data_IF_803156626952
#
_entry.id   IF_803156626952
#
_cell.length_a   1.000
_cell.length_b   1.000
_cell.length_c   1.000
_cell.angle_alpha   90.00
_cell.angle_beta   90.00
_cell.angle_gamma   90.00
#
_symmetry.space_group_name_H-M   'P 1'
#
loop_
_entity.id
_entity.type
_entity.pdbx_description
1 polymer ?
#
# COMPACT_ATOMS: atom_id res chain seq x y z
N UNK A 1 15.96 1.41 -43.68
CA UNK A 1 15.10 2.41 -42.27
C UNK A 1 14.35 1.45 -41.86
N UNK A 2 15.23 0.36 -41.03
CA UNK A 2 14.12 -0.64 -39.92
C UNK A 2 14.66 -0.17 -38.37
N UNK A 3 13.88 0.30 -38.21
CA UNK A 3 13.93 -0.02 -36.49
C UNK A 3 12.82 -0.96 -35.54
N UNK A 4 14.09 -2.02 -35.31
CA UNK A 4 13.82 -3.30 -34.58
C UNK A 4 13.49 -2.56 -32.79
N UNK A 5 12.85 -1.97 -32.24
CA UNK A 5 12.26 -1.82 -31.14
C UNK A 5 11.92 -3.19 -30.29
N UNK A 6 12.82 -3.57 -29.71
CA UNK A 6 12.80 -4.78 -28.52
C UNK A 6 12.42 -4.45 -27.50
N UNK A 7 11.79 -4.52 -26.78
CA UNK A 7 11.82 -4.65 -25.20
C UNK A 7 12.15 -5.45 -24.40
N UNK A 8 13.39 -4.83 -23.65
CA UNK A 8 14.38 -5.48 -22.92
C UNK A 8 12.95 -6.00 -21.63
N UNK A 9 12.35 -7.16 -21.47
CA UNK A 9 11.99 -7.64 -20.22
C UNK A 9 12.81 -7.88 -19.37
N UNK A 10 13.45 -7.20 -18.18
CA UNK A 10 13.69 -7.50 -17.10
C UNK A 10 13.06 -9.09 -16.35
N UNK A 11 13.12 -9.88 -16.72
CA UNK A 11 12.64 -11.19 -16.12
C UNK A 11 13.50 -11.16 -14.63
N UNK A 12 13.15 -10.51 -13.65
CA UNK A 12 13.96 -10.64 -12.27
C UNK A 12 14.18 -12.92 -12.47
N UNK A 13 15.08 -13.02 -12.11
CA UNK A 13 15.37 -14.69 -12.09
C UNK A 13 14.92 -14.85 -10.87
N UNK A 14 14.06 -15.90 -10.66
CA UNK A 14 13.49 -16.93 -9.91
C UNK A 14 14.43 -16.24 -8.05
N UNK A 15 13.52 -15.82 -6.94
CA UNK A 15 14.22 -15.31 -5.88
C UNK A 15 14.32 -16.93 -5.65
N UNK A 16 16.38 -17.44 -5.27
CA UNK A 16 16.70 -18.55 -4.75
C UNK A 16 15.80 -18.18 -3.37
N UNK A 17 14.96 -19.57 -3.27
CA UNK A 17 14.74 -19.65 -1.28
C UNK A 17 15.82 -20.00 -0.61
N UNK A 18 16.53 -19.79 -0.32
CA UNK A 18 17.47 -20.10 0.76
C UNK A 18 16.77 -20.79 2.07
N UNK A 19 16.86 -22.13 2.67
CA UNK A 19 15.97 -22.44 3.82
C UNK A 19 17.36 -21.82 4.90
N UNK A 20 16.40 -21.60 5.78
CA UNK A 20 16.69 -20.72 7.22
C UNK A 20 17.06 -21.96 7.87
N UNK A 21 18.28 -22.85 7.52
CA UNK A 21 18.19 -23.53 9.11
C UNK A 21 18.28 -23.02 10.12
N UNK A 22 17.89 -23.24 11.64
CA UNK A 22 17.13 -22.66 12.40
C UNK A 22 18.40 -22.70 13.29
N UNK A 23 18.53 -22.01 13.63
CA UNK A 23 19.61 -21.81 14.85
C UNK A 23 19.66 -22.58 16.29
N UNK A 24 20.43 -23.34 16.04
CA UNK A 24 20.94 -23.89 17.10
C UNK A 24 20.29 -23.38 19.19
N UNK A 25 19.63 -22.58 18.82
CA UNK A 25 19.53 -21.87 20.58
C UNK A 25 18.39 -21.81 20.96
N UNK A 26 17.08 -22.57 19.67
CA UNK A 26 15.75 -22.93 20.78
C UNK A 26 15.28 -24.39 20.34
N UNK A 27 16.61 -25.29 21.04
CA UNK A 27 16.86 -26.80 22.06
C UNK A 27 15.93 -26.38 23.07
N UNK A 28 14.43 -26.81 22.92
CA UNK A 28 13.19 -27.26 23.91
C UNK A 28 13.98 -28.43 24.80
N UNK A 29 14.51 -28.37 25.69
CA UNK A 29 14.33 -29.66 26.91
C UNK A 29 13.35 -30.87 26.50
N UNK A 30 13.37 -31.60 26.18
CA UNK A 30 12.75 -32.68 26.22
C UNK A 30 12.89 -33.09 27.17
N UNK A 31 11.34 -33.45 28.17
CA UNK A 31 11.53 -34.36 28.91
C UNK A 31 11.84 -35.63 29.79
N UNK A 32 12.41 -35.84 30.30
CA UNK A 32 13.50 -37.07 30.38
C UNK A 32 12.00 -38.57 30.62
N UNK A 33 12.48 -39.20 29.39
CA UNK A 33 11.73 -40.11 29.10
C UNK A 33 11.49 -41.04 30.64
N UNK A 34 10.35 -41.72 30.65
CA UNK A 34 10.17 -42.73 32.16
C UNK A 34 11.02 -44.05 31.96
N UNK A 35 11.82 -44.52 32.67
CA UNK A 35 12.30 -45.40 32.71
C UNK A 35 10.69 -47.04 33.35
N UNK A 36 10.88 -47.81 32.12
CA UNK A 36 9.84 -48.84 32.43
C UNK A 36 10.82 -49.91 32.74
N UNK A 37 11.48 -50.21 33.94
CA UNK A 37 12.18 -51.70 34.34
C UNK A 37 11.21 -52.20 35.38
N UNK A 38 9.95 -52.67 34.81
CA UNK A 38 8.95 -53.46 35.16
C UNK A 38 8.72 -54.96 34.26
N UNK A 39 9.09 -56.28 35.23
CA UNK A 39 9.27 -57.13 34.36
C UNK A 39 7.32 -57.47 33.75
N UNK A 40 6.82 -57.66 33.38
CA UNK A 40 5.58 -57.73 32.95
C UNK A 40 5.50 -59.18 32.33
N UNK A 41 4.88 -59.55 33.37
CA UNK A 41 4.41 -61.23 33.23
C UNK A 41 3.31 -61.83 32.23
N UNK A 42 4.02 -62.73 31.39
CA UNK A 42 3.57 -62.63 30.40
C UNK A 42 2.10 -63.67 30.28
N UNK A 43 1.39 -63.21 30.14
CA UNK A 43 -0.47 -63.83 30.42
C UNK A 43 -0.69 -63.52 28.77
N UNK A 44 -1.00 -64.95 28.16
CA UNK A 44 -1.46 -64.82 26.47
C UNK A 44 -2.92 -64.20 27.15
N UNK A 45 -3.28 -63.13 27.52
CA UNK A 45 -4.83 -62.61 26.86
C UNK A 45 -4.84 -61.73 26.02
N UNK A 46 -5.75 -61.39 24.81
CA UNK A 46 -5.55 -61.12 23.70
C UNK A 46 -5.73 -59.50 24.05
N UNK A 47 -4.52 -59.28 23.02
CA UNK A 47 -4.73 -58.35 22.63
C UNK A 47 -5.22 -57.18 22.15
N UNK A 48 -6.28 -56.24 22.77
CA UNK A 48 -7.13 -55.79 22.12
C UNK A 48 -6.61 -55.14 21.11
N UNK A 49 -7.61 -54.76 20.00
CA UNK A 49 -7.36 -54.54 18.48
C UNK A 49 -7.42 -52.79 18.92
N UNK A 50 -6.51 -52.11 19.26
CA UNK A 50 -6.39 -50.58 18.88
C UNK A 50 -6.91 -50.06 17.67
N UNK A 51 -7.84 -49.81 17.68
CA UNK A 51 -8.87 -48.76 16.81
C UNK A 51 -7.93 -47.95 16.13
N UNK A 52 -7.55 -48.04 15.08
CA UNK A 52 -6.90 -47.00 14.03
C UNK A 52 -8.09 -46.18 13.98
N UNK A 53 -7.42 -45.31 14.57
CA UNK A 53 -8.63 -43.39 14.05
C UNK A 53 -7.44 -43.00 13.09
N UNK A 54 -7.96 -43.27 11.26
CA UNK A 54 -7.47 -42.50 10.23
C UNK A 54 -8.17 -41.59 9.94
N UNK A 55 -7.93 -40.64 10.41
CA UNK A 55 -8.22 -39.27 10.42
C UNK A 55 -8.25 -39.13 8.81
N UNK A 56 -9.80 -39.25 8.17
CA UNK A 56 -9.27 -39.15 6.80
C UNK A 56 -8.64 -37.88 6.21
N UNK A 57 -7.31 -37.64 5.79
CA UNK A 57 -6.44 -36.60 4.83
C UNK A 57 -7.35 -36.25 4.04
N UNK A 58 -8.27 -34.88 4.75
CA UNK A 58 -8.94 -33.97 3.42
C UNK A 58 -7.85 -34.00 2.54
N UNK A 59 -8.94 -34.37 1.30
CA UNK A 59 -8.05 -34.18 -0.01
C UNK A 59 -7.56 -32.69 -0.58
N UNK A 60 -6.57 -32.18 -0.67
CA UNK A 60 -6.19 -30.84 -1.00
C UNK A 60 -7.06 -30.87 -2.60
N UNK A 61 -7.78 -29.68 -2.61
CA UNK A 61 -8.52 -29.82 -3.40
C UNK A 61 -7.31 -28.28 -3.91
N UNK A 62 -6.84 -28.54 -4.59
CA UNK A 62 -6.24 -27.78 -5.93
C UNK A 62 -7.47 -26.84 -7.10
N UNK A 63 -7.85 -26.34 -7.16
CA UNK A 63 -8.84 -25.53 -7.99
C UNK A 63 -8.16 -24.69 -8.72
N UNK A 64 -7.55 -25.31 -9.98
CA UNK A 64 -7.19 -24.36 -10.05
C UNK A 64 -7.49 -23.14 -11.86
N UNK A 65 -8.04 -22.09 -10.78
CA UNK A 65 -8.84 -21.17 -11.24
C UNK A 65 -8.20 -20.06 -12.71
N UNK A 66 -8.54 -20.33 -13.73
CA UNK A 66 -7.96 -19.37 -14.88
C UNK A 66 -7.69 -17.85 -14.44
N UNK A 67 -6.20 -17.42 -14.68
CA UNK A 67 -5.60 -16.06 -14.42
C UNK A 67 -6.25 -15.40 -16.11
N UNK A 68 -7.40 -14.55 -16.21
CA UNK A 68 -7.12 -13.90 -17.69
C UNK A 68 -7.11 -12.61 -17.37
N UNK A 69 -6.28 -11.80 -18.22
CA UNK A 69 -5.54 -10.46 -18.03
C UNK A 69 -6.78 -10.04 -18.01
N UNK A 70 -7.08 -8.75 -17.50
CA UNK A 70 -8.01 -8.12 -17.31
C UNK A 70 -8.56 -7.14 -18.99
N UNK A 71 -8.96 -7.23 -19.27
CA UNK A 71 -10.00 -6.68 -20.46
C UNK A 71 -9.49 -5.47 -21.13
N UNK A 72 -8.28 -4.70 -21.21
CA UNK A 72 -7.98 -3.21 -21.59
C UNK A 72 -6.72 -2.58 -21.57
N UNK A 73 -6.54 -1.64 -21.71
CA UNK A 73 -5.01 -1.02 -21.62
C UNK A 73 -5.66 0.42 -20.51
N UNK A 74 -4.53 0.64 -19.95
CA UNK A 74 -4.09 1.26 -19.16
C UNK A 74 -4.73 2.92 -19.73
N UNK A 75 -4.81 3.63 -19.43
CA UNK A 75 -4.88 5.05 -19.64
C UNK A 75 -3.73 5.95 -19.73
N UNK A 76 -3.85 7.19 -20.67
CA UNK A 76 -2.43 7.86 -20.96
C UNK A 76 -2.59 9.18 -19.82
N UNK A 77 -3.86 8.72 -18.83
CA UNK A 77 -3.32 10.25 -18.11
C UNK A 77 -2.36 9.90 -16.93
N UNK A 78 -1.65 11.21 -16.49
CA UNK A 78 -0.21 10.81 -15.85
C UNK A 78 -1.27 11.06 -14.52
N UNK A 79 -0.48 9.92 -13.83
CA UNK A 79 -0.48 9.68 -12.14
C UNK A 79 1.24 9.08 -11.50
N UNK A 80 0.89 10.56 -10.52
CA UNK A 80 1.49 9.90 -9.32
C UNK A 80 1.03 9.29 -8.40
N UNK A 81 1.66 7.99 -8.31
CA UNK A 81 1.31 7.36 -7.24
C UNK A 81 2.65 7.48 -6.13
N UNK A 82 2.34 7.69 -4.97
CA UNK A 82 3.00 7.08 -4.33
C UNK A 82 2.58 6.65 -2.84
N UNK A 83 3.50 5.69 -2.85
CA UNK A 83 3.74 4.53 -1.39
C UNK A 83 4.86 4.28 -0.53
N UNK A 84 5.86 5.61 -1.27
CA UNK A 84 7.17 4.94 -0.93
C UNK A 84 8.18 6.14 -0.71
N UNK A 85 8.66 6.68 0.92
CA UNK A 85 8.42 5.28 1.58
C UNK A 85 7.03 5.54 2.09
N UNK A 86 6.55 3.88 2.65
CA UNK A 86 5.23 3.77 3.21
C UNK A 86 5.13 5.09 4.94
N UNK A 87 6.43 4.91 5.40
CA UNK A 87 6.98 5.21 6.48
C UNK A 87 7.44 6.47 6.34
N UNK A 88 6.87 7.57 6.59
CA UNK A 88 7.60 8.87 6.56
C UNK A 88 8.37 9.24 8.40
N UNK A 89 9.55 9.65 8.21
CA UNK A 89 10.14 10.17 10.09
C UNK A 89 10.71 11.47 9.86
N UNK A 90 10.56 11.96 8.58
CA UNK A 90 11.08 13.50 8.55
C UNK A 90 10.80 14.44 7.37
N UNK A 91 10.86 15.42 7.29
CA UNK A 91 10.70 16.45 6.42
C UNK A 91 11.38 15.90 4.78
N UNK A 92 11.06 16.05 3.86
CA UNK A 92 11.22 16.20 2.32
C UNK A 92 10.11 16.49 1.00
N UNK A 93 10.99 16.43 0.00
CA UNK A 93 10.05 16.38 -0.82
C UNK A 93 10.34 14.86 -1.86
N UNK A 94 8.80 14.57 -1.89
CA UNK A 94 8.58 13.27 -2.44
C UNK A 94 8.62 12.98 -3.75
N UNK A 95 8.30 14.09 -4.71
CA UNK A 95 8.86 14.72 -5.79
C UNK A 95 8.29 16.24 -6.37
N UNK A 96 9.48 16.51 -7.30
CA UNK A 96 9.24 17.58 -8.05
C UNK A 96 9.47 17.82 -9.49
N UNK A 97 7.94 18.07 -9.99
CA UNK A 97 8.12 18.07 -11.33
C UNK A 97 8.82 19.42 -11.88
N UNK A 98 9.35 20.48 -10.91
CA UNK A 98 9.37 22.00 -10.82
C UNK A 98 10.56 21.96 -11.87
N UNK A 99 10.78 23.01 -12.69
CA UNK A 99 11.64 23.29 -14.09
C UNK A 99 13.21 23.32 -12.67
N UNK A 100 14.23 22.66 -13.13
CA UNK A 100 15.80 22.41 -13.02
C UNK A 100 16.43 23.79 -12.66
N UNK A 101 15.91 24.78 -13.70
CA UNK A 101 16.59 26.55 -13.40
C UNK A 101 16.40 26.36 -12.84
N UNK A 102 17.53 27.59 -11.99
CA UNK A 102 17.54 28.09 -10.64
C UNK A 102 17.37 27.29 -9.39
N UNK A 103 17.50 26.31 -9.69
CA UNK A 103 17.40 25.38 -8.49
C UNK A 103 18.65 24.91 -7.58
N UNK A 104 18.52 25.21 -6.15
CA UNK A 104 19.64 24.45 -5.29
C UNK A 104 20.82 23.23 -5.82
N UNK A 105 19.46 22.24 -6.11
CA UNK A 105 19.58 21.18 -6.60
C UNK A 105 18.62 20.73 -7.77
N UNK A 106 19.24 20.79 -8.76
CA UNK A 106 18.68 20.45 -10.12
C UNK A 106 18.95 19.24 -10.35
N UNK A 107 19.35 18.44 -10.03
CA UNK A 107 18.48 16.59 -9.78
C UNK A 107 17.61 16.33 -9.29
N UNK A 108 17.26 17.11 -8.32
CA UNK A 108 15.85 16.26 -7.54
C UNK A 108 14.51 16.83 -8.25
N UNK A 109 14.75 17.79 -9.32
CA UNK A 109 13.19 18.23 -10.25
C UNK A 109 13.54 17.29 -11.03
N UNK A 110 12.29 16.51 -11.77
CA UNK A 110 12.05 15.94 -12.99
C UNK A 110 11.59 17.05 -14.36
N UNK A 111 12.28 18.13 -14.29
CA UNK A 111 11.58 19.20 -15.56
C UNK A 111 10.71 18.63 -15.85
N UNK A 112 9.55 18.51 -15.77
CA UNK A 112 8.37 17.54 -16.33
C UNK A 112 7.06 18.17 -16.04
N UNK A 113 6.23 19.27 -16.92
CA UNK A 113 5.41 20.47 -17.14
C UNK A 113 4.36 19.15 -17.09
N UNK A 114 3.14 19.27 -15.97
CA UNK A 114 1.99 19.06 -16.14
C UNK A 114 1.16 19.79 -17.04
N UNK A 115 0.40 18.56 -17.78
CA UNK A 115 -0.85 19.76 -19.00
C UNK A 115 -1.54 19.20 -19.29
N UNK A 116 -3.29 19.67 -19.25
CA UNK A 116 -3.93 18.81 -19.48
C UNK A 116 -4.40 17.89 -17.97
N UNK A 117 -4.76 16.76 -17.52
CA UNK A 117 -5.38 15.86 -16.43
C UNK A 117 -4.19 15.15 -16.47
N UNK A 118 -3.98 15.00 -14.92
CA UNK A 118 -2.86 14.17 -14.19
C UNK A 118 -3.97 14.21 -12.88
N UNK A 119 -3.71 13.16 -12.30
CA UNK A 119 -4.24 12.34 -11.12
C UNK A 119 -2.56 12.29 -10.33
N UNK A 120 -3.31 12.17 -8.94
CA UNK A 120 -2.33 12.09 -7.69
C UNK A 120 -2.86 11.44 -6.37
N UNK A 121 -2.28 10.23 -6.21
CA UNK A 121 -2.28 9.72 -4.64
C UNK A 121 -1.44 9.49 -3.95
N UNK A 122 -1.35 9.40 -2.41
CA UNK A 122 -0.55 9.79 -1.94
C UNK A 122 -1.01 8.38 -0.80
N UNK A 123 -0.08 7.33 -0.25
CA UNK A 123 -0.48 6.90 0.59
C UNK A 123 0.59 6.72 1.50
N UNK A 124 0.92 7.24 2.87
CA UNK A 124 2.13 7.88 4.14
C UNK A 124 1.35 7.58 5.46
N UNK A 125 2.47 6.99 6.36
CA UNK A 125 1.96 6.77 7.83
C UNK A 125 3.47 7.66 8.22
N UNK A 126 3.00 8.32 9.65
CA UNK A 126 4.25 9.46 10.07
C UNK A 126 4.65 8.31 11.01
N UNK A 127 5.81 8.28 11.59
CA UNK A 127 6.59 7.66 12.56
C UNK A 127 7.91 8.79 12.87
N UNK A 128 7.58 10.14 13.32
CA UNK A 128 8.42 10.68 13.62
C UNK A 128 9.59 10.62 14.27
N UNK A 129 10.90 10.25 13.90
CA UNK A 129 12.35 10.49 14.62
C UNK A 129 12.42 10.93 16.09
N UNK A 130 12.57 12.27 16.17
CA UNK A 130 13.09 12.97 17.37
C UNK A 130 11.34 13.70 18.39
N UNK A 131 10.68 13.97 17.54
CA UNK A 131 9.37 14.98 18.50
C UNK A 131 8.29 14.24 17.78
N UNK A 132 6.96 13.87 18.59
CA UNK A 132 5.66 13.15 18.11
C UNK A 132 4.78 14.39 17.55
N UNK A 133 5.49 15.60 17.02
CA UNK A 133 4.86 16.27 16.19
C UNK A 133 4.71 16.19 14.70
N UNK A 134 2.92 16.36 14.04
CA UNK A 134 2.65 15.78 12.85
C UNK A 134 3.18 16.48 12.16
N UNK A 135 3.52 15.39 10.81
CA UNK A 135 4.08 15.75 9.40
C UNK A 135 3.23 16.65 8.51
N UNK A 136 3.08 17.00 7.52
CA UNK A 136 2.87 17.50 6.60
C UNK A 136 2.74 17.03 5.10
N UNK A 137 1.69 16.08 4.79
CA UNK A 137 1.49 16.35 3.16
C UNK A 137 0.95 17.79 2.82
N UNK A 138 2.08 18.60 1.68
CA UNK A 138 1.55 19.71 0.81
C UNK A 138 1.58 19.42 -0.05
N UNK A 139 1.07 19.89 -1.23
CA UNK A 139 0.97 19.68 -2.68
C UNK A 139 0.97 21.84 -3.24
N UNK A 140 2.62 21.73 -3.83
CA UNK A 140 2.57 23.07 -4.23
C UNK A 140 2.48 23.07 -5.75
N UNK A 141 2.02 24.02 -6.73
CA UNK A 141 1.89 23.91 -8.04
C UNK A 141 2.72 25.68 -8.08
N UNK A 142 3.57 24.99 -9.81
CA UNK A 142 4.18 26.47 -10.04
C UNK A 142 3.91 26.47 -11.34
N UNK A 143 3.45 28.04 -11.39
CA UNK A 143 3.25 28.28 -12.70
C UNK A 143 4.35 28.70 -13.71
N UNK A 144 5.39 28.27 -14.41
CA UNK A 144 6.55 28.77 -14.77
C UNK A 144 6.66 29.22 -16.22
N UNK A 145 5.40 29.64 -16.20
CA UNK A 145 5.07 30.49 -18.04
C UNK A 145 4.32 32.04 -17.78
N UNK A 146 4.70 33.03 -19.15
CA UNK A 146 4.25 34.23 -18.61
C UNK A 146 3.31 34.59 -18.88
N UNK A 147 2.06 33.54 -18.60
CA UNK A 147 0.84 33.94 -18.41
C UNK A 147 -0.64 33.30 -17.40
N UNK A 148 -1.42 33.91 -16.79
CA UNK A 148 -2.16 33.33 -15.97
C UNK A 148 -1.96 31.27 -16.38
N UNK A 149 -2.55 30.81 -15.13
CA UNK A 149 -2.92 29.20 -15.51
C UNK A 149 -4.15 29.21 -14.53
N UNK A 150 -5.29 28.36 -14.81
CA UNK A 150 -6.32 27.75 -13.84
C UNK A 150 -5.68 26.62 -13.69
N UNK A 151 -5.97 26.11 -12.26
CA UNK A 151 -5.78 24.63 -12.04
C UNK A 151 -7.28 24.19 -11.77
N UNK A 152 -8.02 23.22 -12.16
CA UNK A 152 -9.18 22.99 -11.43
C UNK A 152 -8.92 21.71 -10.88
N UNK A 153 -9.78 21.38 -9.73
CA UNK A 153 -9.77 20.25 -9.41
C UNK A 153 -10.83 19.60 -9.40
N UNK A 154 -10.98 18.11 -10.30
CA UNK A 154 -11.99 17.76 -10.45
C UNK A 154 -12.56 16.76 -9.22
N UNK A 155 -11.51 16.37 -8.42
CA UNK A 155 -12.29 15.07 -7.40
C UNK A 155 -10.61 15.29 -6.28
N UNK A 156 -10.94 15.75 -4.94
CA UNK A 156 -10.19 15.70 -3.92
C UNK A 156 -10.25 14.95 -2.89
N UNK A 157 -10.05 14.12 -2.36
CA UNK A 157 -10.58 13.05 -1.12
C UNK A 157 -9.06 12.59 -0.36
N UNK A 158 -9.26 12.82 1.01
CA UNK A 158 -8.37 12.64 2.32
C UNK A 158 -8.87 12.14 2.97
N UNK A 159 -8.61 10.78 3.67
CA UNK A 159 -9.25 10.35 5.32
C UNK A 159 -7.74 10.10 5.94
N UNK A 160 -8.12 9.89 6.91
CA UNK A 160 -7.67 9.97 8.42
C UNK A 160 -7.41 8.19 8.86
N UNK A 161 -6.51 7.59 8.79
CA UNK A 161 -6.94 5.79 9.67
C UNK A 161 -7.28 6.15 11.14
N UNK A 162 -7.48 7.09 11.89
CA UNK A 162 -7.42 7.43 13.42
C UNK A 162 -9.36 7.89 13.84
N UNK A 163 -9.71 8.69 12.74
CA UNK A 163 -10.74 9.24 13.08
C UNK A 163 -11.57 9.43 12.00
N UNK A 164 -11.28 9.18 10.94
CA UNK A 164 -12.40 9.39 9.38
C UNK A 164 -12.77 7.62 8.63
N UNK A 165 -11.19 6.93 8.63
CA UNK A 165 -11.63 5.32 8.47
C UNK A 165 -10.80 4.56 9.37
N UNK A 166 -11.30 4.08 10.39
CA UNK A 166 -10.42 3.26 11.06
C UNK A 166 -10.77 1.83 10.65
N UNK A 167 -9.32 1.02 11.05
CA UNK A 167 -9.42 -0.06 10.54
C UNK A 167 -10.44 -0.91 11.30
N UNK A 168 -11.06 -1.57 10.59
CA UNK A 168 -11.94 -2.76 11.15
C UNK A 168 -12.10 -3.68 10.36
N UNK A 169 -12.13 -5.09 11.20
CA UNK A 169 -12.48 -6.09 10.18
C UNK A 169 -13.72 -5.96 9.80
N UNK A 170 -14.33 -6.58 8.38
CA UNK A 170 -15.70 -6.89 7.61
C UNK A 170 -15.96 -8.03 7.76
N UNK A 171 -17.39 -8.80 7.63
CA UNK A 171 -17.65 -9.86 7.08
C UNK A 171 -17.16 -10.08 5.92
N UNK A 172 -17.01 -11.52 5.45
CA UNK A 172 -16.65 -11.95 3.93
C UNK A 172 -17.21 -11.43 2.93
N UNK A 173 -18.76 -11.07 3.45
CA UNK A 173 -19.90 -10.39 2.43
C UNK A 173 -20.68 -9.92 2.93
N UNK A 174 -20.20 -8.45 2.91
CA UNK A 174 -21.32 -7.21 3.18
C UNK A 174 -21.86 -6.35 1.99
N UNK A 175 -23.35 -6.14 2.11
CA UNK A 175 -24.06 -4.92 0.90
C UNK A 175 -23.51 -3.44 1.25
N UNK A 176 -23.00 -3.04 0.59
CA UNK A 176 -22.97 -1.61 0.74
C UNK A 176 -23.41 -1.10 -0.36
N UNK A 177 -25.27 -0.43 -0.13
CA UNK A 177 -25.81 0.32 -1.50
C UNK A 177 -25.41 2.14 -1.14
N UNK A 178 -25.26 2.41 -0.02
CA UNK A 178 -25.25 3.38 0.51
C UNK A 178 -23.13 4.20 0.75
N UNK A 179 -22.43 3.12 0.28
CA UNK A 179 -21.09 3.00 0.38
C UNK A 179 -20.47 3.51 1.72
N UNK A 180 -21.11 3.20 3.20
CA UNK A 180 -20.46 3.25 4.22
C UNK A 180 -19.88 1.68 5.06
N UNK A 181 -19.29 0.78 3.94
CA UNK A 181 -18.96 0.05 4.25
C UNK A 181 -17.63 -0.07 3.82
N UNK A 182 -16.55 -0.13 4.53
CA UNK A 182 -15.14 0.45 4.85
C UNK A 182 -14.32 -0.40 5.62
N UNK A 183 -13.45 -1.33 5.57
CA UNK A 183 -12.50 -1.50 6.69
C UNK A 183 -11.60 -0.87 6.45
N UNK A 184 -11.43 0.63 5.91
CA UNK A 184 -9.99 1.29 6.39
C UNK A 184 -9.87 2.37 5.42
N UNK A 185 -8.92 3.26 5.72
CA UNK A 185 -8.92 4.61 4.57
C UNK A 185 -9.23 4.54 3.14
N UNK A 186 -8.16 3.35 2.81
CA UNK A 186 -8.05 3.03 1.32
C UNK A 186 -9.35 2.45 0.69
N UNK A 187 -10.21 1.82 1.49
CA UNK A 187 -11.37 1.04 1.14
C UNK A 187 -12.36 2.59 1.08
N UNK A 188 -12.39 3.14 2.02
CA UNK A 188 -12.90 4.56 2.18
C UNK A 188 -12.58 5.57 0.81
N UNK A 189 -11.71 5.94 0.77
CA UNK A 189 -11.28 6.67 -0.22
C UNK A 189 -11.43 6.18 -1.41
N UNK A 190 -11.29 5.16 -2.13
CA UNK A 190 -12.02 4.28 -3.32
C UNK A 190 -13.60 4.51 -3.45
N UNK A 191 -13.92 3.51 -2.77
CA UNK A 191 -15.82 3.89 -2.34
C UNK A 191 -16.35 4.71 -2.59
N UNK A 192 -15.70 6.05 -1.62
CA UNK A 192 -15.93 7.63 -2.19
C UNK A 192 -15.76 7.99 -3.24
N UNK A 193 -14.39 7.88 -4.32
CA UNK A 193 -13.93 8.37 -5.48
C UNK A 193 -15.21 7.55 -6.60
N UNK A 194 -15.24 6.42 -6.35
CA UNK A 194 -16.14 6.05 -7.43
C UNK A 194 -17.66 6.09 -7.14
N UNK A 195 -17.89 6.98 -6.36
CA UNK A 195 -19.32 7.62 -6.37
C UNK A 195 -19.03 9.31 -6.45
N UNK A 196 -18.28 9.50 -6.98
CA UNK A 196 -18.39 10.43 -7.71
C UNK A 196 -18.08 12.20 -6.07
N UNK A 197 -18.07 11.24 -4.77
CA UNK A 197 -17.88 12.11 -4.00
C UNK A 197 -16.94 13.34 -3.62
N UNK A 198 -16.75 14.53 -2.98
CA UNK A 198 -16.07 15.25 -2.90
C UNK A 198 -15.59 15.85 -1.32
N UNK A 199 -14.54 16.30 -1.07
CA UNK A 199 -14.27 17.33 0.43
C UNK A 199 -14.18 18.50 -0.41
N UNK A 200 -15.22 19.56 -0.52
CA UNK A 200 -15.11 21.07 -0.71
C UNK A 200 -14.75 21.72 0.22
N UNK A 201 -14.58 21.39 1.31
CA UNK A 201 -14.19 21.98 2.94
C UNK A 201 -12.25 21.82 2.61
N UNK A 202 -12.15 20.73 1.94
CA UNK A 202 -10.15 20.72 1.75
C UNK A 202 -9.70 20.99 0.65
N UNK A 203 -10.44 20.48 -0.42
CA UNK A 203 -9.76 20.89 -1.74
C UNK A 203 -10.51 21.63 -2.62
N UNK A 204 -10.11 23.21 -3.12
CA UNK A 204 -10.40 24.14 -3.45
C UNK A 204 -10.72 23.91 -5.20
N UNK A 205 -12.34 23.95 -5.88
CA UNK A 205 -12.36 23.39 -7.44
C UNK A 205 -11.84 24.22 -7.84
N UNK A 206 -11.39 25.35 -8.16
CA UNK A 206 -10.24 25.90 -9.08
C UNK A 206 -9.39 26.84 -7.72
N UNK A 207 -8.23 27.09 -8.62
CA UNK A 207 -6.63 27.69 -8.01
C UNK A 207 -6.24 28.30 -9.62
N UNK A 208 -6.63 29.71 -9.44
CA UNK A 208 -5.83 30.27 -10.26
C UNK A 208 -4.49 30.98 -9.82
N UNK A 209 -3.24 31.11 -10.42
CA UNK A 209 -1.81 30.72 -10.49
C UNK A 209 -1.47 31.85 -11.60
N UNK A 210 -1.00 33.34 -10.86
CA UNK A 210 -0.34 33.92 -11.77
C UNK A 210 0.97 33.86 -12.65
N UNK A 211 1.45 34.00 -13.83
CA UNK A 211 2.39 34.05 -14.42
C UNK A 211 3.66 33.89 -13.44
N UNK A 212 4.55 33.27 -13.23
CA UNK A 212 6.05 32.88 -12.54
C UNK A 212 5.70 32.80 -10.68
N UNK A 213 4.35 32.25 -10.87
CA UNK A 213 4.11 32.33 -8.89
C UNK A 213 4.19 30.55 -8.33
N UNK A 214 4.00 30.95 -7.64
CA UNK A 214 3.92 29.01 -7.02
C UNK A 214 3.00 29.40 -5.61
N UNK A 215 2.22 28.77 -5.66
CA UNK A 215 1.12 27.98 -4.69
C UNK A 215 0.71 27.17 -3.77
N UNK A 216 0.66 27.05 -2.80
CA UNK A 216 0.23 25.54 -1.75
C UNK A 216 -1.67 25.50 -2.66
N UNK A 217 -2.16 24.30 -3.02
CA UNK A 217 -3.24 23.92 -3.13
C UNK A 217 -3.80 23.25 -1.97
N UNK A 218 -3.28 22.55 -1.24
CA UNK A 218 -3.27 21.91 0.23
C UNK A 218 -1.97 22.04 1.20
N UNK A 219 -2.22 21.96 2.35
CA UNK A 219 -1.71 21.76 3.11
C UNK A 219 -2.18 20.29 4.73
N UNK A 220 -2.40 19.03 4.71
CA UNK A 220 -3.05 18.50 5.35
C UNK A 220 -1.87 17.57 6.12
N UNK A 221 -2.33 17.72 7.67
CA UNK A 221 -1.62 16.64 8.40
C UNK A 221 -1.51 15.30 8.42
N UNK A 222 -0.49 14.97 8.63
CA UNK A 222 -0.59 13.11 8.64
C UNK A 222 -0.33 12.85 9.84
N UNK A 223 -1.22 12.96 11.31
CA UNK A 223 -0.85 12.45 12.96
C UNK A 223 0.35 11.56 12.80
N UNK A 224 0.95 11.46 13.71
CA UNK A 224 1.94 10.55 13.89
C UNK A 224 1.18 9.08 14.35
N UNK A 225 1.12 8.05 13.90
CA UNK A 225 0.70 6.87 13.91
C UNK A 225 1.23 5.41 14.84
N UNK A 226 0.54 5.28 15.99
CA UNK A 226 0.70 3.70 16.72
C UNK A 226 0.45 2.60 16.12
N UNK A 227 -0.16 2.63 14.98
CA UNK A 227 -0.96 1.55 14.21
C UNK A 227 0.26 0.38 13.60
N UNK A 228 0.45 -1.02 14.04
CA UNK A 228 0.80 -1.78 12.82
C UNK A 228 -0.18 -3.18 13.88
#
# INVERSE_FOLDING_TARGET
MFDLLVPILLAQKNPVFVPVEPSAQEMLTMPKEPSWDTPIEDNPEEVPEIPTFRIPISPIVEDYQPIFPLPGNLDQVPVFNSNSPEVISQEGILLSTFPKGSKAFPAAHLDMPLSGRFDIFTHHISRPAVERKPLYQGLIVNNPSGQPRTLRVLQGLSYLNSTDAPFRELLPFVRDPDGDVFSGPGSRLVGDLLRGKNQDDIFPTELRIEPYTSQVLFSLPIPPSSAR
#
